data_IF_685200599933
#
_entry.id   IF_685200599933
#
_cell.length_a   1.000
_cell.length_b   1.000
_cell.length_c   1.000
_cell.angle_alpha   90.00
_cell.angle_beta   90.00
_cell.angle_gamma   90.00
#
_symmetry.space_group_name_H-M   'P 1'
#
loop_
_entity.id
_entity.type
_entity.pdbx_description
1 polymer ?
#
# COMPACT_ATOMS: atom_id res chain seq x y z
N UNK A 1 -73.01 -13.84 -65.46
CA UNK A 1 -72.03 -13.58 -64.63
C UNK A 1 -71.73 -14.68 -64.03
N UNK A 2 -70.83 -15.55 -63.95
CA UNK A 2 -70.48 -16.54 -63.10
C UNK A 2 -70.22 -16.54 -62.25
N UNK A 3 -70.16 -17.61 -61.02
CA UNK A 3 -70.21 -17.52 -59.15
C UNK A 3 -68.60 -17.10 -59.03
N UNK A 4 -67.80 -17.92 -60.09
CA UNK A 4 -65.95 -17.50 -60.48
C UNK A 4 -65.93 -15.93 -60.76
N UNK A 5 -66.41 -15.21 -61.34
CA UNK A 5 -66.37 -13.95 -61.90
C UNK A 5 -66.48 -12.84 -60.97
N UNK A 6 -67.67 -13.03 -60.26
CA UNK A 6 -67.81 -12.52 -58.69
C UNK A 6 -66.82 -12.91 -57.77
N UNK A 7 -65.75 -13.78 -57.63
CA UNK A 7 -64.95 -14.30 -56.71
C UNK A 7 -63.41 -13.66 -57.11
N UNK A 8 -63.51 -13.61 -58.77
CA UNK A 8 -62.13 -12.53 -58.90
C UNK A 8 -62.39 -11.46 -58.76
N UNK A 9 -63.84 -10.32 -59.19
CA UNK A 9 -64.08 -9.05 -58.77
C UNK A 9 -63.40 -8.88 -57.18
N UNK A 10 -64.25 -9.66 -56.16
CA UNK A 10 -64.32 -9.69 -54.92
C UNK A 10 -62.52 -9.21 -54.64
N UNK A 11 -61.93 -9.74 -54.89
CA UNK A 11 -60.23 -10.25 -54.73
C UNK A 11 -59.62 -8.88 -55.43
N UNK A 12 -60.11 -8.00 -56.14
CA UNK A 12 -59.98 -6.90 -56.78
C UNK A 12 -60.15 -5.62 -56.49
N UNK A 13 -60.71 -5.39 -54.78
CA UNK A 13 -61.46 -4.75 -54.36
C UNK A 13 -60.42 -3.66 -53.69
N UNK A 14 -60.41 -2.36 -54.13
CA UNK A 14 -58.66 -1.70 -53.53
C UNK A 14 -58.46 -1.44 -51.91
N UNK A 15 -59.33 -2.58 -50.93
CA UNK A 15 -59.58 -2.52 -50.09
C UNK A 15 -58.76 -3.66 -49.49
N UNK A 16 -58.62 -4.79 -49.97
CA UNK A 16 -57.98 -6.52 -49.80
C UNK A 16 -56.54 -5.60 -50.42
N UNK A 17 -56.47 -5.25 -51.41
CA UNK A 17 -54.88 -4.98 -52.21
C UNK A 17 -54.02 -3.88 -50.56
N UNK A 18 -54.46 -2.69 -50.06
CA UNK A 18 -54.25 -2.14 -49.66
C UNK A 18 -53.99 -2.94 -47.53
N UNK A 19 -54.76 -3.51 -47.45
CA UNK A 19 -54.40 -4.94 -46.13
C UNK A 19 -53.43 -5.70 -46.67
N UNK A 20 -53.44 -6.42 -47.95
CA UNK A 20 -52.14 -7.06 -48.18
C UNK A 20 -50.79 -6.50 -48.36
N UNK A 21 -50.80 -5.16 -48.73
CA UNK A 21 -49.29 -4.56 -48.94
C UNK A 21 -49.37 -3.94 -47.60
N UNK A 22 -50.71 -3.69 -46.22
CA UNK A 22 -50.21 -3.50 -45.17
C UNK A 22 -49.12 -4.22 -44.36
N UNK A 23 -50.24 -5.46 -44.53
CA UNK A 23 -49.24 -7.15 -44.10
C UNK A 23 -47.84 -7.08 -44.23
N UNK A 24 -47.67 -6.91 -45.99
CA UNK A 24 -46.58 -7.22 -46.14
C UNK A 24 -45.55 -6.08 -45.81
N UNK A 25 -45.66 -4.70 -45.64
CA UNK A 25 -44.88 -3.80 -44.77
C UNK A 25 -44.81 -3.97 -43.62
N UNK A 26 -45.51 -4.93 -42.67
CA UNK A 26 -45.17 -5.27 -41.19
C UNK A 26 -44.18 -6.40 -41.44
N UNK A 27 -44.45 -7.70 -41.87
CA UNK A 27 -43.51 -8.25 -41.81
C UNK A 27 -42.27 -8.42 -42.27
N UNK A 28 -41.97 -7.18 -43.50
CA UNK A 28 -40.91 -6.34 -43.85
C UNK A 28 -40.14 -5.93 -42.81
N UNK A 29 -40.88 -4.94 -42.08
CA UNK A 29 -40.20 -4.25 -41.36
C UNK A 29 -39.81 -4.82 -39.59
N UNK A 30 -41.03 -5.93 -39.29
CA UNK A 30 -40.35 -7.12 -38.56
C UNK A 30 -39.10 -7.25 -38.67
N UNK A 31 -38.97 -8.34 -40.09
CA UNK A 31 -37.71 -8.72 -40.66
C UNK A 31 -36.23 -7.99 -40.63
N UNK A 32 -36.29 -6.48 -40.95
CA UNK A 32 -35.09 -5.65 -40.99
C UNK A 32 -35.20 -5.38 -39.28
N UNK A 33 -35.83 -5.42 -38.78
CA UNK A 33 -35.55 -5.31 -37.02
C UNK A 33 -34.90 -6.64 -36.39
N UNK A 34 -35.22 -7.59 -37.19
CA UNK A 34 -35.07 -8.91 -36.33
C UNK A 34 -33.33 -9.48 -36.97
N UNK A 35 -33.04 -8.68 -38.22
CA UNK A 35 -32.04 -8.59 -39.08
C UNK A 35 -31.12 -7.89 -38.24
N UNK A 36 -31.78 -6.41 -38.05
CA UNK A 36 -30.68 -5.14 -37.28
C UNK A 36 -30.56 -6.07 -35.98
N UNK A 37 -30.86 -6.32 -35.46
CA UNK A 37 -31.24 -7.08 -33.74
C UNK A 37 -29.87 -8.10 -33.86
N UNK A 38 -29.75 -9.03 -34.82
CA UNK A 38 -29.38 -10.14 -35.18
C UNK A 38 -27.50 -9.70 -35.36
N UNK A 39 -27.48 -8.84 -35.93
CA UNK A 39 -26.54 -7.71 -36.55
C UNK A 39 -25.92 -6.94 -35.41
N UNK A 40 -26.69 -6.10 -34.90
CA UNK A 40 -26.51 -5.71 -33.68
C UNK A 40 -26.01 -6.67 -32.36
N UNK A 41 -26.77 -7.94 -32.26
CA UNK A 41 -26.19 -8.50 -31.13
C UNK A 41 -25.14 -9.55 -31.89
N UNK A 42 -24.73 -9.48 -33.00
CA UNK A 42 -23.49 -10.20 -33.31
C UNK A 42 -22.28 -9.61 -33.80
N UNK A 43 -22.81 -8.20 -33.64
CA UNK A 43 -21.77 -6.71 -33.53
C UNK A 43 -20.99 -6.72 -32.75
N UNK A 44 -22.06 -6.61 -31.31
CA UNK A 44 -21.53 -6.64 -30.10
C UNK A 44 -20.63 -8.04 -29.39
N UNK A 45 -21.10 -9.27 -30.10
CA UNK A 45 -20.56 -10.31 -29.85
C UNK A 45 -19.16 -10.53 -30.58
N UNK A 46 -19.26 -10.30 -31.85
CA UNK A 46 -17.72 -9.64 -32.59
C UNK A 46 -17.20 -8.79 -32.83
N UNK A 47 -17.18 -7.64 -31.73
CA UNK A 47 -16.66 -6.35 -31.04
C UNK A 47 -16.18 -6.16 -29.81
N UNK A 48 -16.97 -7.08 -28.95
CA UNK A 48 -16.65 -7.76 -27.39
C UNK A 48 -15.39 -8.76 -27.35
N UNK A 49 -15.29 -9.36 -28.56
CA UNK A 49 -14.44 -10.21 -28.56
C UNK A 49 -12.92 -9.37 -29.38
N UNK A 50 -13.24 -8.77 -29.93
CA UNK A 50 -11.87 -7.55 -30.61
C UNK A 50 -11.74 -6.65 -29.69
N UNK A 51 -12.18 -6.01 -28.26
CA UNK A 51 -11.89 -4.71 -27.54
C UNK A 51 -11.33 -5.85 -26.22
N UNK A 52 -11.42 -7.20 -25.86
CA UNK A 52 -10.23 -7.77 -25.08
C UNK A 52 -9.20 -8.65 -25.72
N UNK A 53 -8.60 -7.90 -26.12
CA UNK A 53 -7.36 -8.77 -26.35
C UNK A 53 -6.76 -8.76 -24.66
N UNK A 54 -7.24 -10.00 -24.29
CA UNK A 54 -6.49 -10.13 -23.22
C UNK A 54 -4.73 -10.23 -23.26
N UNK A 55 -4.48 -8.72 -23.63
CA UNK A 55 -2.97 -8.42 -23.65
C UNK A 55 -2.39 -8.80 -21.96
N UNK A 56 -2.09 -10.38 -21.44
CA UNK A 56 -1.24 -10.28 -20.75
C UNK A 56 -0.08 -11.19 -20.61
N UNK A 57 1.03 -10.99 -20.03
CA UNK A 57 2.05 -11.40 -20.08
C UNK A 57 2.38 -13.10 -19.63
N UNK A 58 3.07 -13.72 -20.38
CA UNK A 58 3.76 -15.08 -20.20
C UNK A 58 4.30 -15.36 -19.16
N UNK A 59 4.13 -16.25 -18.45
CA UNK A 59 5.55 -16.56 -17.73
C UNK A 59 5.17 -15.86 -16.00
N UNK A 60 5.93 -16.04 -15.30
CA UNK A 60 6.37 -15.72 -13.60
C UNK A 60 7.40 -14.38 -13.53
N UNK A 61 7.77 -13.84 -15.21
CA UNK A 61 8.43 -12.66 -15.13
C UNK A 61 9.63 -12.28 -15.69
N UNK A 62 10.43 -11.19 -15.78
CA UNK A 62 11.64 -11.58 -16.16
C UNK A 62 12.78 -11.18 -15.60
N UNK A 63 12.88 -11.29 -14.65
CA UNK A 63 14.05 -11.22 -13.36
C UNK A 63 14.03 -9.98 -13.03
N UNK A 64 13.55 -8.63 -13.46
CA UNK A 64 13.73 -7.44 -13.01
C UNK A 64 12.42 -7.24 -11.49
N UNK A 65 13.02 -6.71 -10.34
CA UNK A 65 12.55 -7.32 -8.96
C UNK A 65 11.59 -5.36 -9.36
N UNK A 66 10.50 -5.85 -8.85
CA UNK A 66 9.57 -4.69 -8.33
C UNK A 66 8.90 -4.43 -6.86
N UNK A 67 9.21 -3.62 -6.20
CA UNK A 67 8.22 -3.60 -4.61
C UNK A 67 6.42 -2.98 -5.00
N UNK A 68 5.74 -3.90 -4.40
CA UNK A 68 4.41 -3.45 -4.76
C UNK A 68 4.15 -3.51 -3.05
N UNK A 69 3.48 -2.46 -2.72
CA UNK A 69 2.77 -2.18 -1.61
C UNK A 69 1.61 -2.52 -1.44
N UNK A 70 0.55 -3.63 -0.71
CA UNK A 70 -0.16 -3.63 0.09
C UNK A 70 -0.75 -2.90 1.23
N UNK A 71 -1.37 -1.91 0.89
CA UNK A 71 -1.75 -1.10 1.83
C UNK A 71 -2.78 -1.84 2.85
N UNK A 72 -2.67 -1.29 4.17
CA UNK A 72 -3.44 -2.12 5.00
C UNK A 72 -4.84 -1.88 4.71
N UNK A 73 -5.92 -2.59 5.02
CA UNK A 73 -7.68 -3.46 4.68
C UNK A 73 -7.54 -2.90 3.14
N UNK A 74 -6.63 -3.04 1.97
CA UNK A 74 -6.84 -2.53 0.44
C UNK A 74 -6.98 -4.73 -0.18
N UNK A 75 -8.08 -4.38 -1.07
CA UNK A 75 -7.90 -5.78 -1.51
C UNK A 75 -7.07 -6.02 -3.01
N UNK A 76 -7.15 -6.88 -2.94
CA UNK A 76 -6.35 -7.52 -3.98
C UNK A 76 -6.68 -6.99 -5.43
N UNK A 77 -7.98 -6.64 -5.54
CA UNK A 77 -7.94 -6.51 -6.84
C UNK A 77 -7.62 -4.22 -6.89
N UNK A 78 -7.46 -3.96 -5.89
CA UNK A 78 -7.28 -2.47 -5.80
C UNK A 78 -5.69 -2.19 -6.25
N UNK A 79 -4.82 -2.89 -6.28
CA UNK A 79 -3.43 -3.21 -6.73
C UNK A 79 -3.51 -3.22 -7.83
N UNK A 80 -4.45 -3.76 -9.19
CA UNK A 80 -4.38 -3.62 -10.14
C UNK A 80 -3.84 -2.29 -11.14
N UNK A 81 -4.25 -1.53 -10.89
CA UNK A 81 -3.24 -0.15 -11.43
C UNK A 81 -2.12 0.11 -11.26
N UNK A 82 -1.38 -0.23 -9.90
CA UNK A 82 0.02 0.15 -9.54
C UNK A 82 1.07 -0.69 -9.95
N UNK A 83 -0.03 -2.16 -10.56
CA UNK A 83 0.94 -3.58 -11.14
C UNK A 83 1.01 -2.98 -12.06
N UNK A 84 -0.10 -2.38 -12.87
CA UNK A 84 0.35 -2.15 -14.31
C UNK A 84 1.36 -0.80 -14.52
N UNK A 85 1.58 0.46 -13.52
CA UNK A 85 2.25 1.22 -13.71
C UNK A 85 3.89 1.24 -13.57
N UNK A 86 3.96 -0.38 -12.70
CA UNK A 86 5.13 -0.86 -12.52
C UNK A 86 5.75 -1.98 -13.50
N UNK A 87 4.96 -2.09 -14.56
CA UNK A 87 4.79 -3.17 -15.40
C UNK A 87 5.32 -4.54 -14.86
N UNK A 88 4.46 -4.71 -13.79
CA UNK A 88 4.61 -6.02 -13.34
C UNK A 88 3.50 -7.02 -14.33
N UNK A 89 2.44 -6.08 -14.21
CA UNK A 89 1.13 -6.69 -15.26
C UNK A 89 0.55 -6.11 -16.62
N UNK A 90 0.55 -7.31 -17.43
CA UNK A 90 -0.21 -6.52 -18.95
C UNK A 90 -1.09 -5.00 -18.97
N UNK A 91 -2.23 -5.42 -17.89
CA UNK A 91 -2.97 -5.09 -17.47
C UNK A 91 -3.85 -5.13 -16.75
N UNK A 92 -4.86 -4.37 -15.98
CA UNK A 92 -5.39 -4.56 -15.07
C UNK A 92 -6.77 -5.40 -14.70
N UNK A 93 -7.47 -5.30 -16.10
CA UNK A 93 -8.76 -6.24 -16.47
C UNK A 93 -8.26 -7.67 -16.46
N UNK A 94 -6.98 -8.35 -16.66
CA UNK A 94 -6.54 -9.60 -17.17
C UNK A 94 -6.24 -9.66 -15.56
N UNK A 95 -5.76 -9.29 -14.91
CA UNK A 95 -5.15 -9.04 -12.88
C UNK A 95 -6.53 -9.34 -12.53
N UNK A 96 -7.66 -8.23 -12.85
CA UNK A 96 -8.79 -8.77 -11.72
C UNK A 96 -9.34 -9.94 -12.09
N UNK A 97 -9.43 -10.30 -13.62
CA UNK A 97 -10.00 -11.64 -13.84
C UNK A 97 -9.14 -13.00 -13.23
N UNK A 98 -7.92 -12.52 -12.86
CA UNK A 98 -7.36 -13.24 -12.38
C UNK A 98 -7.30 -13.64 -10.38
N UNK A 99 -7.66 -12.34 -10.23
CA UNK A 99 -7.64 -12.18 -8.48
C UNK A 99 -8.85 -12.78 -8.51
N UNK A 100 -10.37 -12.80 -9.29
CA UNK A 100 -11.62 -13.01 -8.87
C UNK A 100 -11.68 -14.37 -9.15
N UNK A 101 -10.69 -15.42 -9.85
CA UNK A 101 -10.59 -16.76 -10.04
C UNK A 101 -10.02 -17.42 -9.10
N UNK A 102 -9.20 -16.69 -8.04
CA UNK A 102 -8.53 -17.27 -7.04
C UNK A 102 -9.08 -17.45 -5.91
N UNK A 103 -9.10 -18.34 -5.17
CA UNK A 103 -9.75 -18.57 -4.07
C UNK A 103 -9.81 -17.89 -2.63
N UNK A 104 -8.26 -18.13 -2.61
CA UNK A 104 -7.09 -17.89 -1.52
C UNK A 104 -6.74 -15.80 -1.82
N UNK A 105 -7.45 -15.04 -2.85
CA UNK A 105 -7.45 -13.67 -2.77
C UNK A 105 -7.72 -12.91 -1.81
N UNK A 106 -9.01 -13.39 -1.10
CA UNK A 106 -9.38 -13.15 0.35
C UNK A 106 -7.60 -12.91 1.67
N UNK A 107 -7.06 -13.91 1.70
CA UNK A 107 -5.96 -14.13 2.31
C UNK A 107 -4.79 -13.33 2.47
N UNK A 108 -5.23 -12.16 1.46
CA UNK A 108 -3.91 -11.01 1.40
C UNK A 108 -3.11 -10.30 2.34
N UNK A 109 -2.66 -10.43 3.06
CA UNK A 109 -1.66 -9.81 3.93
C UNK A 109 -1.39 -8.03 3.28
N UNK A 110 -1.21 -7.18 4.18
CA UNK A 110 -0.49 -5.46 4.20
C UNK A 110 0.62 -5.76 4.27
N UNK A 111 1.61 -5.42 3.41
CA UNK A 111 3.06 -5.00 3.38
C UNK A 111 3.72 -4.63 1.80
N UNK A 112 4.78 -5.29 1.87
CA UNK A 112 5.59 -5.34 0.49
C UNK A 112 6.08 -6.22 0.44
N UNK A 113 5.87 -6.48 -1.71
CA UNK A 113 5.72 -7.57 -2.24
C UNK A 113 6.86 -7.57 -2.89
N UNK A 114 7.90 -8.57 -2.84
CA UNK A 114 8.85 -8.80 -4.25
C UNK A 114 8.09 -9.13 -5.39
N UNK A 115 7.85 -8.65 -6.41
CA UNK A 115 7.17 -8.88 -7.92
C UNK A 115 8.17 -9.00 -8.99
N UNK A 116 7.92 -9.39 -9.91
CA UNK A 116 8.82 -9.49 -11.01
C UNK A 116 7.58 -8.02 -12.26
N UNK A 117 8.99 -7.71 -13.11
CA UNK A 117 7.84 -6.92 -14.11
C UNK A 117 7.21 -8.27 -15.05
N UNK A 118 6.68 -8.31 -15.99
CA UNK A 118 6.07 -9.14 -17.10
C UNK A 118 5.46 -10.57 -16.17
N UNK A 119 5.36 -10.26 -15.82
CA UNK A 119 4.65 -11.26 -15.10
C UNK A 119 2.79 -11.54 -15.51
N UNK A 120 2.98 -12.89 -16.02
CA UNK A 120 1.02 -13.20 -15.95
C UNK A 120 0.40 -12.76 -14.66
N UNK A 121 -0.84 -12.51 -15.21
CA UNK A 121 -1.84 -11.81 -14.35
C UNK A 121 -1.79 -13.11 -13.09
N UNK A 122 -1.91 -14.30 -13.33
CA UNK A 122 -2.46 -15.56 -12.77
C UNK A 122 -0.99 -15.60 -11.55
N UNK A 123 0.27 -15.23 -12.23
CA UNK A 123 1.42 -15.31 -11.89
C UNK A 123 1.69 -14.32 -10.75
N UNK A 124 1.06 -13.37 -10.95
CA UNK A 124 1.08 -12.09 -10.11
C UNK A 124 0.38 -12.11 -8.88
N UNK A 125 -0.54 -12.71 -8.59
CA UNK A 125 -1.82 -13.18 -7.76
C UNK A 125 -1.08 -14.25 -6.96
N UNK A 126 -0.79 -14.88 -7.24
CA UNK A 126 0.07 -16.08 -6.75
C UNK A 126 1.14 -15.24 -6.12
N UNK A 127 2.09 -14.42 -6.49
CA UNK A 127 3.65 -14.41 -5.85
C UNK A 127 2.69 -13.47 -4.77
N UNK A 128 1.81 -12.38 -4.80
CA UNK A 128 1.04 -11.73 -4.07
C UNK A 128 0.72 -12.56 -2.74
N UNK A 129 -0.02 -13.54 -2.90
CA UNK A 129 -0.39 -14.51 -1.73
C UNK A 129 0.74 -15.32 -1.31
N UNK A 130 2.14 -15.67 -1.72
CA UNK A 130 3.43 -16.29 -1.48
C UNK A 130 3.67 -15.37 -0.34
N UNK A 131 3.68 -15.58 1.19
CA UNK A 131 4.43 -15.12 2.13
C UNK A 131 6.09 -14.81 1.96
N UNK A 132 6.59 -15.74 1.56
CA UNK A 132 7.91 -15.65 0.80
C UNK A 132 8.38 -14.67 0.16
N UNK A 133 7.77 -13.62 -0.54
CA UNK A 133 7.58 -12.67 -2.09
C UNK A 133 7.29 -11.61 -0.88
N UNK A 134 6.93 -11.92 0.65
CA UNK A 134 7.38 -10.62 1.33
C UNK A 134 8.16 -10.11 2.05
N UNK A 135 8.64 -8.85 1.85
CA UNK A 135 9.65 -8.02 2.66
C UNK A 135 9.47 -8.13 4.04
N UNK A 136 10.53 -8.08 4.70
CA UNK A 136 10.89 -8.42 6.05
C UNK A 136 10.58 -7.29 6.94
N UNK A 137 9.47 -6.92 8.43
CA UNK A 137 9.00 -6.29 8.50
C UNK A 137 10.31 -5.43 9.60
N UNK A 138 10.52 -4.62 9.83
CA UNK A 138 11.46 -3.67 10.80
C UNK A 138 10.61 -2.98 11.89
N UNK A 139 10.33 -4.32 13.23
CA UNK A 139 9.46 -4.24 14.25
C UNK A 139 10.24 -3.60 15.33
N UNK A 140 10.21 -2.27 15.38
CA UNK A 140 10.52 -1.46 16.78
C UNK A 140 9.65 -1.10 17.59
N UNK A 141 10.51 -2.28 18.81
CA UNK A 141 9.60 -2.37 20.35
C UNK A 141 9.70 -1.21 21.17
N UNK A 142 8.76 -1.30 22.16
CA UNK A 142 8.96 -0.23 22.47
C UNK A 142 10.23 0.17 23.42
N UNK A 143 10.97 0.70 24.29
CA UNK A 143 11.96 0.74 24.89
C UNK A 143 13.09 0.75 24.02
N UNK A 144 13.33 0.22 22.58
CA UNK A 144 14.30 -0.14 22.25
C UNK A 144 15.34 1.33 21.99
N UNK A 145 16.96 0.93 21.60
CA UNK A 145 17.67 2.16 21.67
C UNK A 145 18.29 1.76 20.14
N UNK A 146 18.93 2.82 19.76
CA UNK A 146 19.07 3.30 18.60
C UNK A 146 20.40 2.09 18.24
N UNK A 147 21.51 1.81 19.29
CA UNK A 147 22.38 1.27 19.37
C UNK A 147 22.40 -0.73 19.96
N UNK A 148 23.54 -0.95 19.92
CA UNK A 148 23.12 -2.03 20.65
C UNK A 148 23.03 -2.03 22.44
N UNK A 149 22.46 -2.80 23.14
CA UNK A 149 22.93 -2.65 24.38
C UNK A 149 23.32 -4.39 25.04
N UNK A 150 24.54 -4.02 25.81
CA UNK A 150 24.74 -5.69 26.26
C UNK A 150 23.99 -5.39 27.69
N UNK A 151 23.48 -6.44 28.00
CA UNK A 151 23.04 -6.86 29.07
C UNK A 151 23.81 -7.51 30.21
N UNK A 152 23.16 -7.40 31.51
CA UNK A 152 23.95 -7.97 31.97
C UNK A 152 23.68 -9.74 32.40
N UNK A 153 24.68 -10.35 32.06
CA UNK A 153 24.73 -11.81 31.77
C UNK A 153 25.30 -11.99 30.40
N UNK A 154 25.61 -11.09 29.71
CA UNK A 154 26.71 -11.67 28.04
C UNK A 154 25.25 -11.84 27.02
N UNK A 155 23.87 -11.29 26.94
CA UNK A 155 23.37 -11.32 26.14
C UNK A 155 23.11 -9.61 25.25
N UNK A 156 22.97 -9.35 24.11
CA UNK A 156 22.64 -8.41 23.20
C UNK A 156 21.63 -8.43 22.90
N UNK A 157 21.07 -7.06 23.48
CA UNK A 157 19.93 -6.17 22.63
C UNK A 157 20.07 -6.07 21.58
N UNK A 158 20.11 -5.93 20.46
CA UNK A 158 19.84 -5.38 19.14
C UNK A 158 19.50 -4.35 19.44
N UNK A 159 19.74 -2.71 18.49
CA UNK A 159 19.35 -1.70 18.65
C UNK A 159 18.49 -1.28 17.17
N UNK A 160 18.23 -0.40 16.86
CA UNK A 160 17.24 -0.16 15.49
C UNK A 160 18.25 -0.38 14.44
N UNK A 161 19.79 0.56 14.65
CA UNK A 161 20.46 0.60 13.93
C UNK A 161 20.59 -1.68 13.17
N UNK A 162 20.99 -1.93 13.75
CA UNK A 162 21.20 -3.23 13.78
C UNK A 162 19.92 -4.30 13.37
N UNK A 163 19.07 -3.89 14.14
CA UNK A 163 17.32 -4.45 13.00
C UNK A 163 17.55 -3.86 11.42
N UNK A 164 17.88 -2.50 11.40
CA UNK A 164 17.68 -2.16 10.24
C UNK A 164 18.72 -2.82 8.81
N UNK A 165 20.07 -3.31 9.78
CA UNK A 165 20.88 -4.05 8.79
C UNK A 165 20.21 -5.30 8.45
N UNK A 166 20.10 -6.03 9.69
CA UNK A 166 19.36 -7.53 9.43
C UNK A 166 18.52 -7.38 8.38
N UNK A 167 17.35 -6.91 8.44
CA UNK A 167 16.31 -6.26 7.42
C UNK A 167 16.44 -6.31 5.93
N UNK A 168 17.70 -5.11 6.07
CA UNK A 168 18.59 -5.24 4.51
C UNK A 168 19.22 -5.79 3.99
N UNK A 169 19.91 -6.60 4.82
CA UNK A 169 20.69 -7.46 4.48
C UNK A 169 20.09 -9.26 3.93
N UNK A 170 19.03 -9.17 4.83
CA UNK A 170 18.02 -10.38 4.12
C UNK A 170 17.70 -10.17 2.50
N UNK A 171 17.23 -8.77 2.46
CA UNK A 171 16.68 -8.09 1.24
C UNK A 171 17.52 -7.92 0.29
N UNK A 172 19.06 -8.25 0.27
CA UNK A 172 20.20 -7.88 -0.71
C UNK A 172 20.47 -6.74 -0.74
N UNK A 173 19.91 -5.41 -0.46
CA UNK A 173 20.36 -4.36 -0.39
C UNK A 173 20.99 -3.92 0.82
N UNK A 174 22.16 -4.77 0.97
CA UNK A 174 22.41 -4.65 2.95
C UNK A 174 23.17 -3.31 3.10
N UNK A 175 22.28 -2.50 4.10
CA UNK A 175 22.67 -1.10 4.81
C UNK A 175 23.03 -1.47 5.77
N UNK A 176 24.53 -1.26 5.97
CA UNK A 176 25.65 -1.97 6.96
C UNK A 176 24.99 -0.58 8.07
N UNK A 177 24.88 -0.82 9.40
CA UNK A 177 25.31 -0.24 11.11
C UNK A 177 26.12 1.08 11.09
N UNK A 178 27.14 0.61 10.42
CA UNK A 178 27.97 1.69 10.32
C UNK A 178 28.09 3.07 9.52
N UNK A 179 27.03 2.64 8.67
CA UNK A 179 26.70 3.82 7.60
C UNK A 179 25.48 4.29 8.32
N UNK A 180 24.48 3.94 8.99
CA UNK A 180 23.25 4.46 9.88
C UNK A 180 23.78 5.14 10.87
N UNK A 181 25.12 4.83 11.71
CA UNK A 181 25.38 5.82 12.77
C UNK A 181 26.11 6.62 11.80
N UNK A 182 26.78 6.71 10.55
CA UNK A 182 27.41 7.83 10.24
C UNK A 182 26.38 9.11 9.81
N UNK A 183 25.34 8.67 8.94
CA UNK A 183 24.27 9.18 8.52
C UNK A 183 23.30 9.76 9.71
N UNK A 184 23.75 9.37 11.21
CA UNK A 184 22.73 9.49 11.88
C UNK A 184 23.67 10.67 12.73
N UNK A 185 24.87 10.66 12.73
CA UNK A 185 25.78 11.65 13.44
C UNK A 185 26.29 12.98 12.56
N UNK A 186 26.33 12.49 11.32
CA UNK A 186 26.27 13.66 10.12
C UNK A 186 25.60 14.82 9.49
N UNK A 187 24.74 13.74 9.32
CA UNK A 187 23.28 14.61 8.38
C UNK A 187 22.92 15.86 9.16
N UNK A 188 22.04 17.23 8.41
CA UNK A 188 21.26 17.96 9.52
C UNK A 188 20.33 16.84 9.92
N UNK A 189 19.38 17.20 11.06
CA UNK A 189 18.37 16.86 11.81
C UNK A 189 17.03 17.05 10.84
N UNK A 190 17.31 18.12 10.26
CA UNK A 190 15.92 18.77 9.54
C UNK A 190 15.87 17.92 7.85
N UNK A 191 16.68 17.85 7.51
CA UNK A 191 16.85 16.68 6.28
C UNK A 191 16.27 15.41 6.80
N UNK A 192 17.29 14.92 8.05
CA UNK A 192 16.10 13.59 8.46
C UNK A 192 14.83 13.97 8.61
N UNK A 193 14.16 14.39 8.80
CA UNK A 193 12.70 14.84 8.96
C UNK A 193 12.52 14.94 10.72
N UNK A 194 13.65 15.07 11.06
CA UNK A 194 12.83 15.60 12.27
C UNK A 194 12.17 16.68 12.67
N UNK A 195 11.20 16.64 13.84
CA UNK A 195 10.32 17.47 13.99
C UNK A 195 11.13 19.04 14.37
N UNK A 196 10.26 20.06 13.93
CA UNK A 196 11.31 21.66 14.44
C UNK A 196 11.24 21.76 16.12
N UNK A 197 10.87 20.87 16.48
CA UNK A 197 11.21 21.35 18.29
C UNK A 197 12.31 20.07 18.95
N UNK A 198 12.18 19.54 17.94
CA UNK A 198 13.42 18.43 17.96
C UNK A 198 15.07 18.86 17.43
N UNK A 199 14.81 19.54 16.56
CA UNK A 199 16.19 20.55 15.38
C UNK A 199 17.23 20.25 16.62
N UNK A 200 17.04 22.06 17.46
CA UNK A 200 17.66 22.37 18.42
C UNK A 200 18.31 21.03 19.42
N UNK A 201 17.61 20.55 19.78
CA UNK A 201 18.03 19.67 20.59
C UNK A 201 19.00 18.28 20.64
N UNK A 202 19.04 17.93 19.26
CA UNK A 202 19.49 16.94 18.49
C UNK A 202 20.74 17.57 17.74
N UNK A 203 20.92 18.94 17.56
CA UNK A 203 22.06 19.78 16.81
C UNK A 203 23.19 19.74 18.03
N UNK A 204 22.23 20.05 19.23
CA UNK A 204 23.31 20.51 20.60
C UNK A 204 23.95 18.88 21.22
N UNK A 205 23.57 17.84 20.68
CA UNK A 205 24.54 16.41 20.81
C UNK A 205 26.05 16.55 19.62
N UNK A 206 25.92 17.82 19.22
CA UNK A 206 26.94 17.10 17.83
C UNK A 206 27.00 16.19 16.86
N UNK A 207 27.80 15.72 16.75
CA UNK A 207 28.43 13.94 15.78
C UNK A 207 28.47 12.92 16.62
N UNK A 208 27.25 12.91 17.78
CA UNK A 208 26.69 11.94 18.45
C UNK A 208 26.28 10.66 17.46
N UNK A 209 26.11 9.79 17.04
CA UNK A 209 25.70 9.29 16.30
C UNK A 209 24.07 8.25 16.99
N UNK A 210 23.66 8.44 18.69
CA UNK A 210 22.87 8.20 19.24
C UNK A 210 22.06 10.03 19.16
N UNK A 211 21.94 10.97 18.52
CA UNK A 211 21.70 11.92 18.35
C UNK A 211 19.91 12.09 18.08
N UNK A 212 19.65 11.25 17.24
CA UNK A 212 18.38 10.67 17.02
C UNK A 212 17.38 9.67 18.22
N UNK A 213 18.05 9.52 19.29
CA UNK A 213 17.49 8.46 20.20
C UNK A 213 15.86 9.08 20.70
N UNK A 214 14.94 8.03 20.81
CA UNK A 214 13.82 8.72 20.95
C UNK A 214 13.02 9.11 19.61
N UNK A 215 13.28 9.55 18.73
CA UNK A 215 13.18 9.75 17.23
C UNK A 215 12.74 8.84 16.09
N UNK A 216 12.39 7.74 16.44
CA UNK A 216 11.67 6.63 15.95
C UNK A 216 10.78 6.14 17.06
N UNK A 217 10.04 6.21 16.59
CA UNK A 217 8.50 5.49 17.57
C UNK A 217 8.79 4.30 17.35
N UNK A 218 8.22 3.43 18.11
CA UNK A 218 7.90 1.72 18.39
C UNK A 218 7.03 2.02 17.92
N UNK A 219 7.00 0.51 16.73
CA UNK A 219 6.20 0.22 15.70
C UNK A 219 6.39 -0.74 14.78
N UNK A 220 5.89 -1.46 13.00
CA UNK A 220 5.92 -1.87 12.62
C UNK A 220 6.58 -1.08 11.35
N UNK A 221 7.56 -1.08 10.49
CA UNK A 221 8.07 -0.34 9.66
C UNK A 221 8.46 -1.19 8.46
N UNK A 222 8.09 -0.70 7.41
CA UNK A 222 8.42 -1.59 5.81
C UNK A 222 9.04 -0.53 5.47
N UNK A 223 10.28 -1.49 4.68
CA UNK A 223 11.30 -0.62 4.28
C UNK A 223 11.58 -0.89 2.92
N UNK A 224 11.46 0.20 2.17
CA UNK A 224 11.96 -0.44 0.86
C UNK A 224 13.38 -0.48 0.84
N UNK A 225 13.65 -1.99 -0.22
CA UNK A 225 15.16 -2.60 0.20
C UNK A 225 15.88 -1.55 -0.49
N UNK A 226 15.28 -0.40 -1.79
CA UNK A 226 16.27 0.34 -2.77
C UNK A 226 16.70 1.63 -1.57
N UNK A 227 16.06 1.63 -0.67
CA UNK A 227 16.62 2.92 0.36
C UNK A 227 17.73 2.74 0.77
N UNK A 228 19.00 3.86 0.62
CA UNK A 228 20.28 4.31 1.50
C UNK A 228 19.73 4.33 2.97
N UNK A 229 20.83 4.27 3.65
CA UNK A 229 20.90 4.63 5.04
C UNK A 229 20.59 5.85 5.58
N UNK A 230 20.39 7.20 4.58
CA UNK A 230 20.06 8.10 4.71
C UNK A 230 18.10 8.22 4.23
N UNK A 231 17.92 7.81 3.18
CA UNK A 231 16.36 7.83 3.16
C UNK A 231 15.81 6.76 3.94
N UNK A 232 16.39 5.72 4.66
CA UNK A 232 15.75 4.78 5.78
C UNK A 232 15.32 6.02 6.70
N UNK A 233 16.91 6.39 7.51
CA UNK A 233 16.36 7.23 8.29
C UNK A 233 15.57 8.73 8.29
N UNK A 234 15.46 8.84 7.15
CA UNK A 234 14.40 10.00 6.89
C UNK A 234 13.37 9.92 7.09
N UNK A 235 12.77 8.19 6.21
CA UNK A 235 11.47 7.87 6.31
C UNK A 235 11.07 7.59 8.13
N UNK A 236 11.71 6.95 8.43
CA UNK A 236 11.57 6.36 10.34
C UNK A 236 11.52 7.55 10.94
N UNK A 237 11.86 8.54 10.71
CA UNK A 237 12.04 10.10 11.43
C UNK A 237 10.78 10.73 11.37
N UNK A 238 10.64 10.82 9.88
CA UNK A 238 9.52 11.63 9.48
C UNK A 238 8.18 10.86 10.00
N UNK A 239 7.81 9.66 9.66
CA UNK A 239 6.73 8.65 10.34
C UNK A 239 6.56 9.27 11.53
N UNK A 240 7.28 8.44 12.73
CA UNK A 240 7.22 9.01 13.69
C UNK A 240 7.14 10.33 14.05
N UNK A 241 7.70 11.62 13.32
CA UNK A 241 7.17 12.77 13.84
C UNK A 241 6.02 13.20 13.36
N UNK A 242 5.34 12.70 12.51
CA UNK A 242 4.06 12.47 12.30
C UNK A 242 3.15 12.08 13.08
N UNK A 243 3.53 10.52 13.36
CA UNK A 243 3.02 10.04 14.48
C UNK A 243 2.75 11.04 15.98
N UNK A 244 3.86 11.59 16.44
CA UNK A 244 3.79 12.57 17.68
C UNK A 244 3.29 13.29 17.72
N UNK A 245 3.51 14.37 16.57
CA UNK A 245 2.17 15.41 16.04
C UNK A 245 0.70 14.99 15.73
N UNK A 246 0.38 13.54 15.91
CA UNK A 246 -1.01 13.32 16.23
C UNK A 246 -1.44 13.45 17.32
N UNK A 247 -0.30 13.01 18.32
CA UNK A 247 -0.45 13.03 19.84
C UNK A 247 -0.77 14.58 20.38
N UNK A 248 -0.71 15.56 19.73
CA UNK A 248 -0.46 16.98 20.10
C UNK A 248 0.65 17.02 20.97
N UNK A 249 1.53 16.65 21.04
CA UNK A 249 2.81 16.61 22.11
C UNK A 249 2.81 18.33 22.30
N UNK A 250 3.03 19.11 21.46
CA UNK A 250 3.24 20.33 21.53
C UNK A 250 2.19 20.85 22.37
N UNK A 251 1.34 21.21 22.40
CA UNK A 251 0.01 21.76 23.29
C UNK A 251 0.43 21.04 24.66
N UNK A 252 0.36 19.92 24.72
CA UNK A 252 0.45 18.79 25.60
C UNK A 252 1.53 18.91 26.87
N UNK A 253 2.79 19.38 25.59
CA UNK A 253 4.25 20.12 26.91
C UNK A 253 3.65 21.13 26.76
N UNK A 254 3.55 22.33 26.22
CA UNK A 254 3.46 23.64 26.88
C UNK A 254 2.25 23.77 28.11
N UNK A 255 0.79 22.60 28.10
CA UNK A 255 0.15 22.45 29.31
C UNK A 255 0.96 22.20 30.48
N UNK A 256 2.09 21.40 30.71
CA UNK A 256 2.53 21.02 31.44
C UNK A 256 4.26 22.34 31.41
N UNK A 257 4.50 23.33 30.53
CA UNK A 257 5.44 23.81 31.29
C UNK A 257 6.92 23.50 30.68
N UNK A 258 6.82 22.31 29.81
CA UNK A 258 8.27 21.87 29.58
C UNK A 258 8.01 21.87 27.69
N UNK A 259 9.47 21.56 27.42
CA UNK A 259 9.50 21.87 25.70
C UNK A 259 8.65 20.26 25.32
N UNK A 260 8.97 20.32 24.34
CA UNK A 260 7.97 19.07 23.49
C UNK A 260 9.25 17.69 23.47
N UNK A 261 10.69 18.34 23.48
CA UNK A 261 11.87 17.12 23.33
C UNK A 261 11.99 16.86 25.05
N UNK A 262 11.56 17.39 25.95
CA UNK A 262 12.00 16.98 27.64
C UNK A 262 10.38 16.35 27.82
N UNK A 263 9.29 16.59 26.96
CA UNK A 263 7.73 15.68 27.40
C UNK A 263 8.37 14.52 26.62
N UNK A 264 8.86 13.99 25.63
CA UNK A 264 9.25 12.70 25.16
C UNK A 264 10.38 12.10 25.61
N UNK A 265 11.35 12.87 25.75
CA UNK A 265 12.38 12.53 27.47
C UNK A 265 11.68 11.88 28.39
N UNK A 266 10.80 12.40 29.16
CA UNK A 266 10.26 12.37 30.63
C UNK A 266 8.93 10.81 29.87
N UNK A 267 8.93 10.61 28.90
CA UNK A 267 7.96 9.83 28.75
C UNK A 267 8.23 8.54 28.45
N UNK A 268 9.50 7.95 27.46
CA UNK A 268 10.56 7.49 27.40
C UNK A 268 11.49 7.14 28.51
N UNK A 269 11.43 7.50 29.79
CA UNK A 269 11.99 7.31 31.07
C UNK A 269 10.29 6.53 31.66
N UNK A 270 9.31 7.15 32.00
CA UNK A 270 8.18 6.49 32.13
C UNK A 270 8.02 4.87 31.84
N UNK A 271 8.12 5.09 30.10
CA UNK A 271 7.87 3.67 29.51
C UNK A 271 8.98 2.73 30.08
N UNK A 272 9.95 3.19 30.60
CA UNK A 272 11.04 2.08 30.60
C UNK A 272 11.01 1.91 32.05
N UNK A 273 11.04 2.56 33.04
CA UNK A 273 10.96 2.38 34.59
C UNK A 273 9.23 2.18 35.07
N UNK A 274 8.31 2.56 34.28
CA UNK A 274 6.98 2.21 34.81
C UNK A 274 6.22 0.70 34.84
N UNK A 275 6.09 -0.21 35.96
CA UNK A 275 5.08 -1.26 35.79
C UNK A 275 4.00 -1.01 35.05
N UNK A 276 3.50 -2.28 34.25
CA UNK A 276 2.58 -1.53 33.53
C UNK A 276 0.70 -1.29 34.41
N UNK A 277 0.38 -0.85 34.16
CA UNK A 277 -0.64 0.05 34.75
C UNK A 277 -0.38 1.08 35.84
N UNK A 278 1.16 1.81 35.88
CA UNK A 278 1.14 2.96 36.77
C UNK A 278 2.23 3.76 36.24
N UNK A 279 2.29 3.99 34.61
CA UNK A 279 2.56 4.99 34.44
C UNK A 279 2.58 6.63 34.72
N UNK A 280 0.98 6.83 35.22
CA UNK A 280 0.56 7.74 36.13
C UNK A 280 1.18 7.90 36.95
N UNK A 281 2.05 7.54 37.67
CA UNK A 281 2.18 7.59 39.54
C UNK A 281 3.89 8.00 39.24
N UNK A 282 4.37 7.38 37.95
CA UNK A 282 5.78 7.45 37.91
C UNK A 282 6.12 8.59 37.06
N UNK A 283 5.52 8.74 36.01
CA UNK A 283 5.62 10.18 35.66
C UNK A 283 5.07 11.35 36.76
N UNK A 284 4.36 11.50 37.04
CA UNK A 284 4.44 12.32 38.61
C UNK A 284 5.63 12.59 39.09
N UNK A 285 6.24 11.23 39.68
CA UNK A 285 7.75 11.25 40.61
C UNK A 285 8.60 12.13 39.84
N UNK A 286 8.85 11.63 38.39
CA UNK A 286 9.56 12.17 37.45
C UNK A 286 9.65 13.55 37.17
N UNK A 287 8.02 13.75 36.83
CA UNK A 287 8.12 15.67 37.10
C UNK A 287 8.44 16.38 38.36
N UNK A 288 8.18 15.74 39.32
CA UNK A 288 8.26 16.18 40.71
C UNK A 288 9.60 16.26 41.30
N UNK A 289 10.65 15.25 40.35
CA UNK A 289 11.90 15.50 40.80
C UNK A 289 12.79 16.71 39.37
N UNK A 290 11.92 16.41 38.49
CA UNK A 290 12.25 17.81 37.44
C UNK A 290 12.36 18.92 38.02
N UNK A 291 10.61 19.37 39.09
CA UNK A 291 11.09 20.84 39.69
C UNK A 291 11.59 21.36 40.78
N UNK A 292 12.78 19.61 41.62
CA UNK A 292 13.34 19.86 42.12
C UNK A 292 14.92 20.55 41.97
N UNK A 293 15.02 20.51 41.01
CA UNK A 293 16.75 20.81 40.06
C UNK A 293 16.37 22.14 39.80
N UNK A 294 15.13 23.02 39.13
CA UNK A 294 15.08 24.43 38.81
C UNK A 294 14.57 24.92 39.84
#
# INVERSE_FOLDING_TARGET
MSRNEQRLARRMEPKFVKRRQRGLAVLIASFVLIIGAIVYIGGQILVGDKGGSRTDFEGTGNGVNQLIQVPEGSSISELGPDLVDKGVVKSDEAFQTAAANNVDAGSLQPGFYRLQEEMSADSAVKALLDLNNQVDLLDVQGGATLQDVSVIGGDVRYGIYSMIEKVTCEEGNCVQKDELERVAATVDPQQLGAPEWAIEPVKARGDDPKRLEGLIAPGRYILDPNMSAEEILTDLVSRSAEQYNETDIVGRAQAIGVSPYELLTSASLVEREAPAGEFDKVARVILNLSLIHI
#
